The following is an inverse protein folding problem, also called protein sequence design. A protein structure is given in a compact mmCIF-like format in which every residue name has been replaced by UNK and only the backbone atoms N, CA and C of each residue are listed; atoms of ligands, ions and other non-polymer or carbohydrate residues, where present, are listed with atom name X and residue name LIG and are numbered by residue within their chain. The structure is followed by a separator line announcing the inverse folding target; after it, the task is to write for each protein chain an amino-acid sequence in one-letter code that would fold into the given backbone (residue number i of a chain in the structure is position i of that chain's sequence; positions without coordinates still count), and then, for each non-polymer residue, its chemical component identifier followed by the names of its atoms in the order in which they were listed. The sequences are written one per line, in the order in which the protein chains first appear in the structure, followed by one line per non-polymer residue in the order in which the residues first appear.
data_IF_958821370015
#
_entry.id   IF_958821370015
#
_cell.length_a   1.000
_cell.length_b   1.000
_cell.length_c   1.000
_cell.angle_alpha   90.00
_cell.angle_beta   90.00
_cell.angle_gamma   90.00
#
_symmetry.space_group_name_H-M   'P 1'
#
loop_
_entity.id
_entity.type
_entity.pdbx_description
1 polymer ?
#
# COMPACT_ATOMS: atom_id res chain seq x y z
N UNK A 1 47.42 -22.35 11.94
CA UNK A 1 46.58 -23.05 11.66
C UNK A 1 45.22 -22.21 11.96
N UNK A 2 44.90 -20.87 11.45
CA UNK A 2 44.40 -19.76 12.16
C UNK A 2 43.28 -19.02 10.79
N UNK A 3 42.81 -19.63 9.80
CA UNK A 3 42.64 -18.67 8.78
C UNK A 3 41.15 -19.95 8.04
N UNK A 4 41.10 -20.65 8.48
CA UNK A 4 39.95 -21.43 7.64
C UNK A 4 38.45 -21.38 8.09
N UNK A 5 38.56 -20.67 9.78
CA UNK A 5 36.81 -20.37 10.60
C UNK A 5 36.55 -19.27 10.69
N UNK A 6 36.96 -18.51 9.58
CA UNK A 6 36.39 -16.97 9.20
C UNK A 6 35.61 -16.98 8.56
N UNK A 7 35.88 -17.34 6.95
CA UNK A 7 35.34 -17.49 5.92
C UNK A 7 34.24 -18.59 6.15
N UNK A 8 34.07 -19.78 7.07
CA UNK A 8 32.78 -20.19 6.76
C UNK A 8 31.73 -19.33 7.98
N UNK A 9 32.28 -18.65 9.10
CA UNK A 9 31.36 -17.67 9.95
C UNK A 9 30.53 -16.50 8.50
N UNK A 10 31.94 -16.17 7.53
CA UNK A 10 31.12 -14.95 7.15
C UNK A 10 29.92 -15.22 6.14
N UNK A 11 30.37 -16.94 5.01
CA UNK A 11 29.07 -17.40 4.55
C UNK A 11 28.07 -17.77 4.95
N UNK A 12 27.96 -17.98 6.08
CA UNK A 12 26.72 -18.54 6.96
C UNK A 12 25.95 -17.12 7.30
N UNK A 13 26.95 -16.32 7.87
CA UNK A 13 26.15 -14.88 8.25
C UNK A 13 25.45 -14.39 6.37
N UNK A 14 26.13 -14.58 5.26
CA UNK A 14 25.81 -13.97 4.34
C UNK A 14 24.00 -14.76 3.56
N UNK A 15 24.54 -15.85 4.27
CA UNK A 15 23.40 -17.17 3.98
C UNK A 15 22.01 -16.71 4.86
N UNK A 16 22.38 -15.70 5.98
CA UNK A 16 21.28 -15.63 6.97
C UNK A 16 20.82 -14.03 6.73
N UNK A 17 21.45 -13.27 6.21
CA UNK A 17 21.18 -11.61 5.70
C UNK A 17 20.08 -12.25 4.70
N UNK A 18 20.54 -13.11 3.86
CA UNK A 18 19.44 -13.28 2.66
C UNK A 18 18.42 -14.04 2.23
N UNK A 19 17.59 -13.41 2.52
CA UNK A 19 15.94 -13.98 2.50
C UNK A 19 14.13 -13.63 3.42
N UNK A 20 14.54 -12.08 3.38
CA UNK A 20 13.11 -11.55 2.88
C UNK A 20 12.98 -11.52 1.31
N UNK A 21 12.89 -12.34 0.43
CA UNK A 21 12.67 -12.65 -0.74
C UNK A 21 11.11 -12.05 -0.75
N UNK A 22 11.15 -10.35 -1.20
CA UNK A 22 9.65 -9.79 -1.01
C UNK A 22 9.15 -10.52 -2.59
N UNK A 23 8.49 -11.44 -2.12
CA UNK A 23 7.69 -11.92 -3.32
C UNK A 23 6.27 -11.08 -3.94
N UNK A 24 6.83 -10.68 -5.06
CA UNK A 24 6.23 -9.39 -5.83
C UNK A 24 5.40 -10.02 -6.78
N UNK A 25 5.27 -11.33 -6.51
CA UNK A 25 3.82 -11.91 -7.36
C UNK A 25 3.02 -12.78 -6.69
N UNK A 26 2.25 -11.68 -5.43
CA UNK A 26 1.53 -12.47 -4.74
C UNK A 26 0.11 -11.77 -5.56
N UNK A 27 -0.72 -13.16 -6.64
CA UNK A 27 -2.04 -12.13 -6.97
C UNK A 27 -3.21 -12.41 -5.79
N UNK A 28 -3.62 -11.26 -6.88
CA UNK A 28 -4.60 -10.50 -5.46
C UNK A 28 -5.56 -10.89 -4.62
N UNK A 29 -6.13 -12.17 -5.10
CA UNK A 29 -6.98 -13.28 -4.29
C UNK A 29 -6.26 -14.02 -3.38
N UNK A 30 -5.33 -14.17 -3.42
CA UNK A 30 -3.94 -14.84 -2.34
C UNK A 30 -3.81 -13.78 -1.07
N UNK A 31 -4.20 -12.50 -0.68
CA UNK A 31 -4.25 -11.34 -0.02
C UNK A 31 -4.95 -11.75 1.58
N UNK A 32 -4.20 -12.30 2.43
CA UNK A 32 -4.90 -12.24 3.79
C UNK A 32 -4.92 -11.25 4.53
N UNK A 33 -6.33 -10.94 5.00
CA UNK A 33 -6.18 -9.50 5.65
C UNK A 33 -6.23 -10.06 7.08
N UNK A 34 -6.26 -9.56 7.98
CA UNK A 34 -6.47 -10.21 9.73
C UNK A 34 -6.74 -8.52 10.08
N UNK A 35 -7.32 -8.33 11.17
CA UNK A 35 -7.94 -7.02 11.70
C UNK A 35 -7.49 -7.76 13.19
N UNK A 36 -6.94 -6.18 14.11
CA UNK A 36 -6.95 -6.51 15.53
C UNK A 36 -8.40 -6.16 15.96
N UNK A 37 -9.71 -5.57 15.34
CA UNK A 37 -10.70 -4.78 16.04
C UNK A 37 -11.77 -5.55 15.16
N UNK A 38 -12.85 -5.74 15.52
CA UNK A 38 -14.30 -5.78 14.41
C UNK A 38 -14.68 -4.34 14.12
N UNK A 39 -14.03 -3.72 14.79
CA UNK A 39 -14.70 -2.09 14.24
C UNK A 39 -13.91 -1.74 12.83
N UNK A 40 -12.66 -1.78 12.65
CA UNK A 40 -12.05 -2.30 11.62
C UNK A 40 -12.38 -3.01 10.94
N UNK A 41 -13.09 -3.81 10.92
CA UNK A 41 -13.34 -4.96 9.76
C UNK A 41 -14.71 -4.22 8.86
N UNK A 42 -15.59 -3.66 9.93
CA UNK A 42 -16.70 -3.30 9.58
C UNK A 42 -16.58 -2.34 8.71
N UNK A 43 -15.52 -1.11 8.95
CA UNK A 43 -15.68 0.02 8.03
C UNK A 43 -14.45 -0.30 6.96
N UNK A 44 -13.55 -1.01 6.82
CA UNK A 44 -12.64 -1.18 5.82
C UNK A 44 -12.81 -2.26 4.68
N UNK A 45 -13.44 -3.32 5.49
CA UNK A 45 -13.63 -4.85 4.47
C UNK A 45 -14.13 -4.64 3.12
N UNK A 46 -15.11 -4.64 2.86
CA UNK A 46 -15.88 -4.17 1.34
C UNK A 46 -14.90 -2.86 1.07
N UNK A 47 -14.37 -1.83 1.55
CA UNK A 47 -13.37 -1.17 0.58
C UNK A 47 -11.98 -2.18 0.16
N UNK A 48 -11.79 -2.77 0.79
CA UNK A 48 -10.32 -3.79 0.87
C UNK A 48 -10.68 -4.31 -0.52
N UNK A 49 -11.76 -5.30 -0.28
CA UNK A 49 -12.03 -6.31 -1.67
C UNK A 49 -12.51 -5.32 -2.60
N UNK A 50 -12.97 -4.56 -2.54
CA UNK A 50 -12.70 -2.87 -3.69
C UNK A 50 -11.58 -3.19 -4.61
N UNK A 51 -10.59 -2.88 -3.33
CA UNK A 51 -9.19 -2.42 -3.69
C UNK A 51 -8.15 -4.38 -4.71
N UNK A 52 -8.81 -5.16 -4.32
CA UNK A 52 -8.07 -6.49 -4.44
C UNK A 52 -8.82 -6.27 -5.57
N UNK A 53 -10.20 -6.61 -5.97
CA UNK A 53 -11.34 -6.67 -7.30
C UNK A 53 -10.46 -5.75 -8.59
N UNK A 54 -9.95 -4.20 -8.17
CA UNK A 54 -9.67 -2.96 -8.64
C UNK A 54 -7.83 -3.50 -9.42
N UNK A 55 -7.20 -3.90 -8.58
CA UNK A 55 -6.26 -4.92 -8.76
C UNK A 55 -6.16 -5.61 -9.51
N UNK A 56 -6.82 -6.47 -9.76
CA UNK A 56 -6.95 -8.04 -10.40
C UNK A 56 -7.76 -7.90 -11.60
N UNK A 57 -8.54 -6.38 -11.91
CA UNK A 57 -8.83 -6.03 -13.11
C UNK A 57 -7.83 -5.68 -13.79
N UNK A 58 -6.82 -5.21 -13.25
CA UNK A 58 -5.41 -4.52 -14.12
C UNK A 58 -4.44 -5.56 -13.98
N UNK A 59 -4.78 -6.64 -13.34
CA UNK A 59 -3.37 -7.40 -13.70
C UNK A 59 -2.70 -7.06 -12.90
N UNK A 60 -2.45 -6.45 -11.40
CA UNK A 60 -1.74 -6.28 -10.44
C UNK A 60 -1.12 -7.23 -9.57
N UNK A 61 0.26 -6.96 -9.04
CA UNK A 61 0.70 -8.26 -8.16
C UNK A 61 0.80 -7.35 -7.28
N UNK A 62 0.57 -8.10 -6.00
CA UNK A 62 1.27 -7.57 -4.26
C UNK A 62 2.80 -8.74 -4.14
N UNK A 63 3.04 -7.15 -3.74
CA UNK A 63 4.58 -7.59 -2.71
C UNK A 63 4.53 -8.70 -1.31
N UNK A 64 3.52 -8.55 -0.76
CA UNK A 64 3.12 -9.30 0.19
C UNK A 64 2.00 -9.94 0.25
N UNK A 65 1.53 -11.09 0.72
CA UNK A 65 0.20 -11.90 0.74
C UNK A 65 -0.50 -11.77 2.29
N UNK A 66 -0.04 -10.54 3.13
CA UNK A 66 -0.29 -10.48 4.19
C UNK A 66 -0.38 -9.12 4.80
N UNK A 67 -2.17 -8.55 5.39
CA UNK A 67 -1.74 -7.26 5.83
C UNK A 67 -2.49 -7.44 7.09
N UNK A 68 -2.06 -6.70 8.03
CA UNK A 68 -2.72 -6.87 9.69
C UNK A 68 -3.34 -5.38 9.55
N UNK A 69 -4.14 -4.82 10.33
CA UNK A 69 -4.89 -3.91 10.01
C UNK A 69 -5.37 -3.75 11.77
N UNK A 70 -4.44 -2.98 12.47
CA UNK A 70 -4.94 -2.45 14.05
C UNK A 70 -5.19 -0.77 13.67
N UNK A 71 -5.93 -0.58 14.92
CA UNK A 71 -5.66 1.12 15.63
C UNK A 71 -4.34 1.33 16.46
N UNK A 72 -4.02 2.91 15.26
CA UNK A 72 -2.66 3.39 15.82
C UNK A 72 -3.13 4.35 17.10
N UNK A 73 -3.35 4.48 18.40
CA UNK A 73 -3.86 5.31 19.24
C UNK A 73 -2.66 6.67 19.51
N UNK A 74 -1.73 5.92 19.38
CA UNK A 74 -0.42 7.10 19.11
C UNK A 74 -0.39 8.36 18.12
N UNK A 75 -1.55 8.03 17.06
CA UNK A 75 -1.37 8.49 15.98
C UNK A 75 -2.30 10.13 15.90
N UNK A 76 -3.11 9.96 17.41
CA UNK A 76 -3.95 10.56 17.68
C UNK A 76 -4.24 12.09 17.10
N UNK A 77 -3.18 12.72 16.78
CA UNK A 77 -3.13 14.21 16.44
C UNK A 77 -3.11 14.57 14.98
N UNK A 78 -3.46 13.32 14.21
CA UNK A 78 -3.47 13.90 12.51
C UNK A 78 -5.06 12.86 12.08
N UNK A 79 -5.41 13.11 11.06
CA UNK A 79 -6.62 12.16 10.16
C UNK A 79 -4.97 11.65 9.33
N UNK A 80 -4.83 10.61 9.16
CA UNK A 80 -3.63 9.78 8.48
C UNK A 80 -3.85 7.86 9.40
N UNK A 81 -3.41 7.25 8.51
CA UNK A 81 -2.88 6.00 8.51
C UNK A 81 -1.53 6.11 8.41
N UNK A 82 -0.54 4.94 8.37
CA UNK A 82 0.73 4.73 8.56
C UNK A 82 0.85 2.65 8.07
N UNK A 83 1.60 2.66 6.90
CA UNK A 83 2.16 1.98 6.51
C UNK A 83 3.46 1.50 7.31
N UNK A 84 3.55 0.24 7.62
CA UNK A 84 5.07 -0.27 8.14
C UNK A 84 5.26 -1.47 6.79
N UNK A 85 6.47 -1.61 6.65
CA UNK A 85 6.93 -2.72 5.55
C UNK A 85 7.14 -4.47 6.19
N UNK A 86 6.85 -4.14 7.86
CA UNK A 86 6.09 -5.65 8.25
C UNK A 86 4.72 -6.11 7.82
N UNK A 87 4.14 -5.25 6.64
CA UNK A 87 3.02 -5.68 6.89
C UNK A 87 1.92 -5.22 7.57
N UNK A 88 2.10 -4.39 8.13
CA UNK A 88 0.80 -3.43 9.24
C UNK A 88 0.33 -2.09 8.71
N UNK A 89 -0.74 -2.11 8.84
CA UNK A 89 -1.25 -0.64 8.72
C UNK A 89 -2.08 -0.27 10.10
N UNK A 90 -1.70 0.61 10.63
CA UNK A 90 -2.27 1.02 11.88
C UNK A 90 -3.25 2.40 11.32
N UNK A 91 -4.11 2.96 11.22
CA UNK A 91 -5.07 3.29 11.30
C UNK A 91 -5.42 4.70 12.37
N UNK A 92 -5.48 5.79 12.18
CA UNK A 92 -5.76 6.44 13.55
C UNK A 92 -6.85 6.76 13.65
N UNK A 93 -7.57 6.67 15.47
CA UNK A 93 -9.40 6.71 15.20
C UNK A 93 -9.88 7.85 15.24
N UNK A 94 -9.23 8.55 15.18
CA UNK A 94 -9.64 10.01 14.39
C UNK A 94 -9.80 10.23 12.95
N UNK A 95 -9.35 9.43 12.21
CA UNK A 95 -9.27 9.17 10.76
C UNK A 95 -10.77 8.66 10.34
N UNK A 96 -11.22 7.33 10.82
CA UNK A 96 -12.93 7.15 10.90
C UNK A 96 -13.74 7.93 11.37
N UNK A 97 -13.60 9.02 11.89
CA UNK A 97 -14.79 9.77 12.84
C UNK A 97 -15.13 10.33 11.30
N UNK A 98 -14.72 10.56 10.50
CA UNK A 98 -15.26 11.38 8.79
C UNK A 98 -15.99 10.09 8.66
N UNK A 99 -17.41 10.19 8.71
CA UNK A 99 -18.29 8.84 8.38
C UNK A 99 -18.53 9.09 7.28
N UNK A 100 -17.75 8.94 5.84
CA UNK A 100 -17.83 9.10 4.60
C UNK A 100 -17.50 7.79 3.76
N UNK A 101 -18.00 6.76 3.87
CA UNK A 101 -17.36 5.96 2.77
C UNK A 101 -16.56 5.82 1.71
N UNK A 102 -16.70 6.88 0.62
CA UNK A 102 -15.60 7.37 -0.08
C UNK A 102 -14.40 7.87 0.69
N UNK A 103 -14.00 8.88 1.76
CA UNK A 103 -12.87 8.44 2.52
C UNK A 103 -12.28 7.77 3.14
N UNK A 104 -12.99 6.40 3.69
CA UNK A 104 -12.47 5.17 4.02
C UNK A 104 -11.98 4.28 3.09
N UNK A 105 -12.49 4.73 1.95
CA UNK A 105 -12.18 3.51 0.44
C UNK A 105 -10.88 4.36 0.21
N UNK A 106 -10.77 5.58 0.10
CA UNK A 106 -9.29 6.48 -0.28
C UNK A 106 -8.43 6.17 0.81
N UNK A 107 -8.46 6.36 1.51
CA UNK A 107 -7.68 6.23 2.86
C UNK A 107 -6.92 4.38 2.64
N UNK A 108 -7.95 3.69 2.66
CA UNK A 108 -7.26 2.25 2.76
C UNK A 108 -6.61 2.04 1.98
N UNK A 109 -7.15 2.14 0.34
CA UNK A 109 -6.38 2.44 -0.87
C UNK A 109 -4.96 2.49 -1.04
N UNK A 110 -5.26 3.71 -0.95
CA UNK A 110 -3.65 4.64 -0.55
C UNK A 110 -2.59 3.43 0.27
N UNK A 111 -3.09 3.01 1.45
CA UNK A 111 -1.86 2.72 2.53
C UNK A 111 -1.84 0.68 1.47
N UNK A 112 -2.92 0.81 1.30
CA UNK A 112 -2.70 -0.91 0.63
C UNK A 112 -1.78 -0.89 -0.40
N UNK A 113 -1.55 0.30 -1.15
CA UNK A 113 -0.87 0.81 -2.63
C UNK A 113 0.33 0.90 -2.33
N UNK A 114 0.43 1.43 -1.30
CA UNK A 114 1.74 1.80 -0.52
C UNK A 114 2.50 0.46 -0.02
N UNK A 115 1.88 -0.35 0.53
CA UNK A 115 2.00 -1.11 1.66
C UNK A 115 2.35 -2.72 0.50
N UNK A 116 2.06 -2.59 -0.43
CA UNK A 116 1.75 -3.96 -1.66
C UNK A 116 2.32 -3.44 -3.00
N UNK A 117 2.25 -2.34 -3.23
CA UNK A 117 2.66 -2.48 -4.77
C UNK A 117 3.51 -1.23 -4.93
N UNK A 118 4.38 -0.23 -3.95
CA UNK A 118 5.10 0.36 -3.99
C UNK A 118 6.17 -0.15 -3.47
N UNK A 119 7.69 -0.03 -4.00
CA UNK A 119 8.92 -0.61 -3.19
C UNK A 119 9.25 0.25 -2.39
N UNK A 120 9.81 -0.44 -0.89
CA UNK A 120 10.09 0.36 -0.22
C UNK A 120 10.71 1.49 -0.14
N UNK A 121 11.72 1.41 -0.98
CA UNK A 121 12.97 2.42 -1.25
C UNK A 121 12.17 3.69 -2.40
N UNK A 122 10.92 3.57 -2.92
CA UNK A 122 10.25 4.65 -3.60
C UNK A 122 8.91 5.17 -3.22
N UNK A 123 8.93 4.88 -1.73
CA UNK A 123 7.37 5.70 -1.39
C UNK A 123 7.70 7.45 -1.93
N UNK A 124 6.87 7.35 -2.82
CA UNK A 124 6.44 8.65 -3.51
C UNK A 124 5.17 9.35 -3.36
N UNK A 125 5.54 10.66 -2.87
CA UNK A 125 3.76 11.14 -2.73
C UNK A 125 4.46 12.60 -3.20
N UNK A 126 3.59 12.41 -4.81
CA UNK A 126 3.16 13.65 -5.27
C UNK A 126 2.39 14.98 -4.99
N UNK A 127 2.99 15.96 -5.46
CA UNK A 127 2.21 16.81 -5.47
C UNK A 127 0.65 17.09 -6.16
N UNK A 128 -0.24 17.43 -4.95
CA UNK A 128 -1.68 16.98 -5.06
C UNK A 128 -2.05 17.88 -6.76
N UNK A 129 -2.92 17.17 -6.95
CA UNK A 129 -3.47 17.55 -8.56
C UNK A 129 -4.97 17.66 -8.62
N UNK A 130 -5.55 17.90 -9.36
CA UNK A 130 -7.44 18.34 -9.67
C UNK A 130 -7.37 18.01 -10.87
N UNK A 131 -8.36 16.51 -10.98
CA UNK A 131 -8.56 16.12 -12.38
C UNK A 131 -9.65 17.38 -13.00
N UNK A 132 -8.73 17.43 -14.48
CA UNK A 132 -9.49 18.93 -15.21
C UNK A 132 -11.02 18.41 -15.05
N UNK A 133 -11.82 19.76 -15.20
CA UNK A 133 -13.50 19.40 -15.16
C UNK A 133 -13.32 18.91 -14.13
N UNK A 134 -13.44 18.69 -12.60
CA UNK A 134 -13.77 17.87 -11.50
C UNK A 134 -13.06 19.13 -10.32
N UNK A 135 -13.83 18.96 -9.29
CA UNK A 135 -13.45 19.01 -7.50
C UNK A 135 -12.67 18.15 -7.01
N UNK A 136 -12.45 17.25 -7.80
CA UNK A 136 -11.62 15.55 -7.10
C UNK A 136 -10.12 15.90 -7.60
N UNK A 137 -9.53 15.21 -6.93
CA UNK A 137 -8.07 15.38 -6.80
C UNK A 137 -7.72 14.26 -7.31
N UNK A 138 -6.71 14.00 -8.11
CA UNK A 138 -6.16 12.43 -8.91
C UNK A 138 -5.88 11.92 -7.80
N UNK A 139 -5.13 10.38 -8.05
CA UNK A 139 -4.52 8.89 -7.37
C UNK A 139 -3.68 9.63 -6.29
N UNK A 140 -2.89 10.30 -6.52
CA UNK A 140 -1.52 10.97 -6.54
C UNK A 140 -1.39 11.33 -5.26
N UNK A 141 -1.36 10.51 -4.33
CA UNK A 141 -0.80 10.10 -3.13
C UNK A 141 -0.99 10.96 -2.28
N UNK A 142 -2.27 11.77 -1.67
CA UNK A 142 -2.71 12.25 -0.85
C UNK A 142 -4.27 12.07 -0.11
N UNK A 143 -3.42 11.62 1.29
CA UNK A 143 -4.57 11.21 2.41
C UNK A 143 -5.32 12.66 2.60
N UNK A 144 -6.73 12.57 1.86
CA UNK A 144 -7.21 13.65 2.13
C UNK A 144 -8.24 13.92 3.22
N UNK A 145 -7.94 14.56 4.21
CA UNK A 145 -9.33 14.94 5.21
C UNK A 145 -10.39 15.72 4.64
N UNK A 146 -10.35 16.07 3.37
CA UNK A 146 -11.38 17.47 3.00
C UNK A 146 -12.49 16.09 2.10
N UNK A 147 -13.92 15.85 3.07
CA UNK A 147 -15.18 15.27 2.52
C UNK A 147 -14.99 15.45 0.45
N UNK A 148 -14.67 17.24 -0.01
CA UNK A 148 -15.27 17.56 -1.26
C UNK A 148 -14.28 16.85 -2.52
N UNK A 149 -12.75 16.59 -2.22
CA UNK A 149 -12.57 16.07 -2.92
C UNK A 149 -12.08 14.91 -3.46
N UNK A 150 -12.72 13.97 -3.05
CA UNK A 150 -12.93 12.62 -3.44
C UNK A 150 -14.47 12.11 -3.72
N UNK A 151 -14.81 11.67 -5.46
CA UNK A 151 -16.34 11.86 -5.48
C UNK A 151 -16.66 10.77 -4.17
N UNK A 152 -18.12 10.59 -4.22
CA UNK A 152 -18.92 9.64 -3.69
C UNK A 152 -18.82 8.10 -3.94
N UNK A 153 -18.77 7.05 -3.65
CA UNK A 153 -18.83 5.98 -3.96
C UNK A 153 -19.77 4.90 -4.90
N UNK A 154 -20.69 6.00 -5.44
CA UNK A 154 -21.41 5.76 -6.65
C UNK A 154 -20.91 6.41 -7.72
N UNK A 155 -20.05 6.87 -7.88
CA UNK A 155 -19.34 7.51 -8.94
C UNK A 155 -18.62 6.65 -9.65
N UNK A 156 -18.83 5.42 -10.20
CA UNK A 156 -17.81 4.75 -10.57
C UNK A 156 -16.90 5.12 -11.52
N UNK A 157 -17.06 5.89 -12.32
CA UNK A 157 -16.30 6.42 -13.66
C UNK A 157 -14.91 7.13 -12.79
N UNK A 158 -15.28 7.72 -11.72
CA UNK A 158 -13.91 8.69 -11.20
C UNK A 158 -13.47 7.99 -10.38
N UNK A 159 -14.07 6.65 -9.57
CA UNK A 159 -13.18 5.83 -9.12
C UNK A 159 -12.60 4.73 -10.11
N UNK A 160 -12.73 4.19 -10.92
CA UNK A 160 -12.12 3.93 -11.97
C UNK A 160 -10.87 4.56 -12.88
N UNK A 161 -10.62 5.53 -12.90
CA UNK A 161 -9.67 6.79 -13.44
C UNK A 161 -8.84 6.84 -11.72
N UNK A 162 -9.73 7.05 -10.25
CA UNK A 162 -8.74 7.02 -9.46
C UNK A 162 -7.50 5.73 -9.82
N UNK A 163 -8.30 4.59 -9.19
CA UNK A 163 -7.71 2.57 -9.14
C UNK A 163 -6.30 3.08 -10.89
N UNK A 164 -7.18 3.48 -12.05
CA UNK A 164 -6.46 3.56 -12.93
C UNK A 164 -4.79 4.31 -12.57
N UNK A 165 -5.10 5.82 -12.13
CA UNK A 165 -3.82 6.70 -11.78
C UNK A 165 -3.03 5.69 -10.38
N UNK A 166 -3.76 5.20 -9.58
CA UNK A 166 -3.26 4.58 -8.42
C UNK A 166 -1.82 3.45 -8.82
N UNK A 167 -2.29 2.74 -10.32
CA UNK A 167 -1.97 1.52 -10.78
C UNK A 167 -1.04 1.72 -11.53
N UNK A 168 -1.26 2.81 -12.67
CA UNK A 168 -0.49 3.35 -13.49
C UNK A 168 0.80 3.28 -13.80
N UNK A 169 1.39 3.72 -12.01
CA UNK A 169 3.20 3.71 -11.85
C UNK A 169 3.57 1.90 -11.41
N UNK A 170 2.96 1.06 -11.09
CA UNK A 170 3.43 -0.54 -11.28
C UNK A 170 4.23 -0.96 -12.12
N UNK A 171 4.19 -0.51 -12.99
CA UNK A 171 5.15 -0.80 -14.66
C UNK A 171 6.41 -0.33 -14.25
N UNK A 172 6.95 0.78 -14.09
CA UNK A 172 8.26 1.82 -14.32
C UNK A 172 9.49 1.01 -12.63
N UNK A 173 8.25 0.47 -11.56
CA UNK A 173 9.52 -0.41 -11.07
C UNK A 173 10.06 -1.39 -11.50
N UNK A 174 9.59 -2.17 -12.29
CA UNK A 174 10.18 -3.66 -12.78
C UNK A 174 11.52 -3.22 -13.41
N UNK A 175 12.15 -2.02 -13.98
CA UNK A 175 13.25 -1.75 -14.17
C UNK A 175 13.99 -1.33 -13.54
N UNK A 176 13.93 -1.17 -12.02
CA UNK A 176 15.03 -0.72 -11.41
C UNK A 176 16.05 -2.19 -10.69
N UNK A 177 15.26 -2.93 -10.87
CA UNK A 177 15.86 -4.08 -10.16
C UNK A 177 16.93 -4.93 -11.38
N UNK A 178 16.46 -4.48 -12.47
CA UNK A 178 17.27 -5.26 -13.54
C UNK A 178 18.89 -4.29 -13.68
N UNK A 179 19.01 -3.49 -13.19
CA UNK A 179 19.96 -2.28 -13.32
C UNK A 179 21.26 -2.57 -12.15
N UNK A 180 20.78 -2.98 -10.97
CA UNK A 180 21.63 -3.01 -9.95
C UNK A 180 22.02 -4.59 -10.29
N UNK A 181 21.63 -5.51 -10.71
CA UNK A 181 22.25 -7.15 -11.23
C UNK A 181 23.31 -6.80 -12.07
N UNK A 182 23.65 -6.57 -12.59
CA UNK A 182 24.69 -6.02 -14.08
C UNK A 182 25.68 -5.12 -14.08
N UNK A 183 25.88 -4.27 -12.75
CA UNK A 183 27.11 -3.62 -12.41
C UNK A 183 27.90 -3.80 -10.99
N UNK A 184 28.70 -4.52 -11.45
CA UNK A 184 29.90 -5.20 -10.78
C UNK A 184 30.26 -6.28 -9.80
#
# INVERSE_FOLDING_TARGET
MTRIFSLTCLYILFLLSSCSIINWEVEPDNLKITYQDEELSEIFHDHILRFIDEAEKRDMTFRSGKVNIKWGPELANHVNATTFSNGIIKVNPSSVKINHDHLSLQLISHELYHLLCQPPSAYDHRSRHLISGTPYVSSLMVASSKKGEFPTIDNVEMWEYYFDELFLHHGDYSFVYDYESNSK
#
